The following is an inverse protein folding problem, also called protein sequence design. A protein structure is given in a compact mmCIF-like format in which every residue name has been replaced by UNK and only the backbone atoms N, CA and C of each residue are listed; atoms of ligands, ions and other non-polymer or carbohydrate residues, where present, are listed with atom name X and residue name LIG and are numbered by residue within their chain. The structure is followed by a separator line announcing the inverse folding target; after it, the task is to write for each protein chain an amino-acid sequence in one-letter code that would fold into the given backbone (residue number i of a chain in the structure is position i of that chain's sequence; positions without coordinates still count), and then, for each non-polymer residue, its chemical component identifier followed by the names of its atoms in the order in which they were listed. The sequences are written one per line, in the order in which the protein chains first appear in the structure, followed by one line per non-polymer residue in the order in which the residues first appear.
data_IF_033854540045
#
_entry.id   IF_033854540045
#
_cell.length_a   1.000
_cell.length_b   1.000
_cell.length_c   1.000
_cell.angle_alpha   90.00
_cell.angle_beta   90.00
_cell.angle_gamma   90.00
#
_symmetry.space_group_name_H-M   'P 1'
#
loop_
_entity.id
_entity.type
_entity.pdbx_description
1 polymer ?
#
# COMPACT_ATOMS: atom_id res chain seq x y z
N UNK A 1 -19.93 -33.76 -3.02
CA UNK A 1 -19.38 -32.95 -3.80
C UNK A 1 -20.04 -31.22 -2.70
N UNK A 2 -19.43 -30.84 -2.10
CA UNK A 2 -19.42 -29.41 -1.34
C UNK A 2 -18.74 -28.55 -1.60
N UNK A 3 -19.89 -27.51 -2.35
CA UNK A 3 -19.62 -26.66 -3.21
C UNK A 3 -19.77 -25.20 -1.99
N UNK A 4 -19.98 -25.11 -0.90
CA UNK A 4 -20.03 -24.50 0.16
C UNK A 4 -18.76 -24.25 0.61
N UNK A 5 -17.85 -25.16 1.02
CA UNK A 5 -16.84 -24.92 1.87
C UNK A 5 -15.22 -23.90 0.56
N UNK A 6 -15.61 -24.49 -1.20
CA UNK A 6 -14.77 -23.71 -1.62
C UNK A 6 -15.39 -21.90 -2.18
N UNK A 7 -16.33 -21.85 -1.74
CA UNK A 7 -16.80 -20.22 -1.63
C UNK A 7 -16.17 -19.64 -0.14
N UNK A 8 -16.42 -20.14 0.73
CA UNK A 8 -16.27 -19.44 1.83
C UNK A 8 -14.71 -19.80 2.27
N UNK A 9 -13.94 -20.84 1.45
CA UNK A 9 -12.29 -20.82 1.24
C UNK A 9 -11.94 -19.50 0.27
N UNK A 10 -12.50 -19.29 -0.63
CA UNK A 10 -12.69 -18.03 -1.53
C UNK A 10 -12.72 -16.98 -1.02
N UNK A 11 -13.32 -16.72 0.19
CA UNK A 11 -13.61 -15.62 0.59
C UNK A 11 -12.37 -15.29 1.60
N UNK A 12 -11.73 -15.78 2.43
CA UNK A 12 -10.72 -16.10 3.01
C UNK A 12 -9.76 -15.49 2.88
N UNK A 13 -9.44 -16.56 1.13
CA UNK A 13 -8.00 -15.90 0.44
C UNK A 13 -8.52 -14.63 0.00
N UNK A 14 -9.18 -13.83 -0.34
CA UNK A 14 -9.77 -12.52 -0.58
C UNK A 14 -9.35 -11.61 0.32
N UNK A 15 -10.02 -11.71 1.97
CA UNK A 15 -10.11 -11.10 2.98
C UNK A 15 -7.90 -10.93 3.47
N UNK A 16 -7.55 -12.32 3.47
CA UNK A 16 -6.13 -12.21 3.76
C UNK A 16 -5.33 -11.49 2.41
N UNK A 17 -5.15 -11.90 1.42
CA UNK A 17 -4.97 -10.80 0.40
C UNK A 17 -5.43 -9.09 0.52
N UNK A 18 -6.61 -8.67 1.03
CA UNK A 18 -6.47 -7.47 1.39
C UNK A 18 -5.93 -7.22 2.83
N UNK A 19 -5.81 -7.72 3.67
CA UNK A 19 -5.03 -7.76 4.89
C UNK A 19 -3.30 -7.69 4.54
N UNK A 20 -2.92 -8.38 3.80
CA UNK A 20 -1.42 -8.17 2.69
C UNK A 20 -1.03 -6.73 2.35
N UNK A 21 -2.09 -6.85 1.78
CA UNK A 21 -1.96 -5.34 0.73
C UNK A 21 -2.36 -3.79 1.58
N UNK A 22 -2.89 -4.30 3.09
CA UNK A 22 -2.78 -2.87 3.78
C UNK A 22 -1.67 -2.97 4.42
N UNK A 23 -1.26 -3.82 4.73
CA UNK A 23 0.32 -3.86 5.71
C UNK A 23 1.29 -3.05 4.69
N UNK A 24 1.11 -3.68 3.45
CA UNK A 24 1.78 -3.02 2.58
C UNK A 24 1.90 -1.63 2.24
N UNK A 25 0.95 -1.30 2.03
CA UNK A 25 -0.18 -0.20 2.07
C UNK A 25 0.76 0.88 2.91
N UNK A 26 0.64 0.59 4.32
CA UNK A 26 1.33 0.95 5.31
C UNK A 26 2.33 1.53 5.37
N UNK A 27 3.10 0.25 5.08
CA UNK A 27 4.29 0.37 5.22
C UNK A 27 5.29 1.13 3.85
N UNK A 28 4.45 1.34 2.87
CA UNK A 28 4.68 2.31 1.65
C UNK A 28 4.60 3.70 2.07
N UNK A 29 3.44 3.89 3.03
CA UNK A 29 3.07 5.71 3.39
C UNK A 29 3.91 5.43 4.83
N UNK A 30 4.58 5.27 5.60
CA UNK A 30 5.65 5.24 6.55
C UNK A 30 6.64 5.51 6.24
N UNK A 31 6.98 4.97 4.63
CA UNK A 31 8.68 5.22 4.35
C UNK A 31 8.26 6.77 3.56
N UNK A 32 7.41 7.34 3.32
CA UNK A 32 6.89 8.52 2.58
C UNK A 32 6.60 8.49 1.08
N UNK A 33 6.25 7.10 0.84
CA UNK A 33 5.67 6.74 -0.62
C UNK A 33 4.34 7.30 -0.95
N UNK A 34 4.01 7.50 -2.22
CA UNK A 34 2.48 7.94 -2.44
C UNK A 34 1.73 7.02 -3.34
N UNK A 35 2.96 6.12 -3.69
CA UNK A 35 2.57 4.84 -4.82
C UNK A 35 3.30 3.26 -4.14
N UNK A 36 3.22 2.67 -5.13
CA UNK A 36 4.06 1.26 -4.59
C UNK A 36 4.13 0.91 -6.43
N UNK A 37 5.37 0.75 -6.96
CA UNK A 37 5.47 0.31 -8.15
C UNK A 37 5.73 -1.20 -7.74
N UNK A 38 5.72 -2.26 -9.00
CA UNK A 38 6.04 -3.76 -8.90
C UNK A 38 5.47 -4.59 -8.43
N UNK A 39 4.11 -4.27 -7.90
CA UNK A 39 3.34 -4.72 -6.87
C UNK A 39 3.05 -6.37 -7.19
N UNK A 40 3.58 -7.14 -6.41
CA UNK A 40 3.04 -8.56 -6.15
C UNK A 40 2.56 -9.66 -5.28
N UNK A 41 2.05 -10.43 -5.32
CA UNK A 41 1.55 -11.33 -4.21
C UNK A 41 2.79 -13.06 -4.69
N UNK A 42 3.60 -12.61 -3.42
CA UNK A 42 4.18 -14.24 -3.32
C UNK A 42 3.10 -15.27 -2.33
N UNK A 43 2.77 -16.65 -2.62
CA UNK A 43 1.95 -17.52 -2.09
C UNK A 43 2.75 -18.71 -1.65
N UNK A 44 2.82 -19.29 -0.42
CA UNK A 44 3.71 -20.16 -0.32
C UNK A 44 3.09 -21.14 0.58
N UNK A 45 2.91 -22.52 0.62
CA UNK A 45 1.90 -23.39 1.48
C UNK A 45 3.11 -23.62 2.18
N UNK A 46 2.87 -23.85 3.69
CA UNK A 46 3.68 -24.68 4.73
C UNK A 46 2.78 -25.39 5.19
N UNK A 47 3.05 -26.83 4.51
CA UNK A 47 2.62 -28.15 4.65
C UNK A 47 1.15 -27.69 4.06
N UNK A 48 0.50 -28.88 4.40
CA UNK A 48 -1.11 -29.18 4.29
C UNK A 48 -1.96 -27.96 4.71
N UNK A 49 -1.90 -27.49 5.76
CA UNK A 49 -3.00 -26.54 6.23
C UNK A 49 -2.75 -24.65 6.92
N UNK A 50 -1.06 -24.36 5.86
CA UNK A 50 -1.02 -23.16 6.12
C UNK A 50 -0.59 -22.62 4.67
N UNK A 51 -1.20 -21.69 4.25
CA UNK A 51 -0.57 -20.84 3.17
C UNK A 51 -0.30 -19.44 3.63
N UNK A 52 0.93 -19.09 3.05
CA UNK A 52 1.63 -17.75 3.28
C UNK A 52 0.98 -16.84 2.29
N UNK A 53 0.67 -15.60 2.41
CA UNK A 53 0.97 -14.73 1.52
C UNK A 53 1.39 -13.53 1.43
N UNK A 54 2.76 -13.21 0.34
CA UNK A 54 3.22 -11.88 1.00
C UNK A 54 3.09 -11.02 0.20
N UNK A 55 2.82 -10.06 0.54
CA UNK A 55 2.34 -8.77 -0.76
C UNK A 55 3.77 -8.09 -1.20
N UNK A 56 4.07 -7.70 -2.01
CA UNK A 56 5.59 -6.44 -1.98
C UNK A 56 5.55 -6.00 -3.38
N UNK A 57 6.50 -4.84 -3.64
CA UNK A 57 6.88 -3.65 -4.49
C UNK A 57 7.58 -2.68 -3.51
N UNK A 58 7.82 -1.81 -4.60
CA UNK A 58 8.69 -0.56 -4.63
C UNK A 58 8.02 0.77 -3.71
N UNK A 59 7.84 1.11 -2.73
CA UNK A 59 7.50 2.40 -2.68
C UNK A 59 7.89 3.65 -3.48
N UNK A 60 7.39 4.42 -3.83
CA UNK A 60 8.02 5.78 -4.47
C UNK A 60 7.43 6.58 -4.22
N UNK A 61 8.02 7.81 -4.44
CA UNK A 61 7.12 9.34 -4.85
C UNK A 61 6.93 9.75 -6.21
N UNK A 62 5.88 9.21 -6.66
CA UNK A 62 5.79 9.54 -7.92
C UNK A 62 5.25 11.17 -8.39
N UNK A 63 5.34 11.97 -8.87
CA UNK A 63 5.27 13.22 -9.37
C UNK A 63 4.99 13.48 -11.25
N UNK A 64 3.85 13.75 -11.34
CA UNK A 64 3.40 13.85 -12.51
C UNK A 64 4.51 15.33 -13.29
N UNK A 65 5.09 14.89 -14.29
CA UNK A 65 6.34 15.78 -15.07
C UNK A 65 5.31 16.96 -16.36
N UNK A 66 4.43 15.65 -16.67
CA UNK A 66 3.73 16.44 -18.16
C UNK A 66 2.60 17.58 -17.62
N UNK A 67 2.06 18.42 -18.13
CA UNK A 67 0.90 19.40 -18.15
C UNK A 67 -0.37 18.14 -18.15
N UNK A 68 -0.56 17.60 -19.08
CA UNK A 68 -1.45 16.06 -19.11
C UNK A 68 -1.79 15.43 -18.19
N UNK A 69 -0.35 15.26 -17.53
CA UNK A 69 -0.45 14.19 -16.50
C UNK A 69 -0.89 15.43 -15.19
N UNK A 70 -0.54 16.17 -15.18
CA UNK A 70 -0.71 16.89 -14.19
C UNK A 70 -2.06 17.15 -13.70
N UNK A 71 -2.99 17.43 -14.85
CA UNK A 71 -4.23 17.62 -15.51
C UNK A 71 -5.18 16.51 -14.53
N UNK A 72 -4.59 15.58 -15.30
CA UNK A 72 -5.09 13.75 -15.07
C UNK A 72 -5.21 13.46 -13.75
N UNK A 73 -4.07 13.43 -12.64
CA UNK A 73 -3.71 13.82 -11.46
C UNK A 73 -4.78 14.46 -10.81
N UNK A 74 -4.97 15.59 -10.83
CA UNK A 74 -5.43 16.53 -10.14
C UNK A 74 -7.51 16.14 -10.59
N UNK A 75 -7.76 15.41 -11.88
CA UNK A 75 -8.71 14.92 -11.94
C UNK A 75 -9.08 13.88 -10.79
N UNK A 76 -7.98 12.78 -10.23
CA UNK A 76 -8.16 11.66 -9.70
C UNK A 76 -7.81 11.88 -8.25
N UNK A 77 -7.69 13.37 -7.90
CA UNK A 77 -7.73 13.92 -6.58
C UNK A 77 -6.48 12.90 -6.30
N UNK A 78 -5.19 13.01 -7.00
CA UNK A 78 -3.74 12.38 -6.71
C UNK A 78 -3.00 13.79 -7.08
N UNK A 79 -2.26 14.34 -6.02
CA UNK A 79 -0.99 15.30 -5.92
C UNK A 79 -1.67 16.12 -4.96
N UNK A 80 -2.71 15.83 -4.00
CA UNK A 80 -2.89 17.13 -3.09
C UNK A 80 -1.52 16.45 -1.80
N UNK A 81 -0.45 17.16 -2.29
CA UNK A 81 0.70 17.00 -0.89
C UNK A 81 -0.19 16.92 0.49
N UNK A 82 -0.03 15.67 1.08
CA UNK A 82 0.34 16.02 2.53
C UNK A 82 0.77 16.97 2.73
N UNK A 83 0.09 18.19 3.48
CA UNK A 83 0.25 19.20 4.12
C UNK A 83 1.53 19.27 4.74
N UNK A 84 2.84 18.96 4.22
CA UNK A 84 4.53 19.35 5.02
C UNK A 84 3.58 19.95 6.53
N UNK A 85 3.23 18.64 7.55
CA UNK A 85 3.52 19.43 8.69
C UNK A 85 4.87 20.39 9.01
N UNK A 86 4.15 21.58 9.43
CA UNK A 86 5.42 22.69 9.63
C UNK A 86 6.27 21.93 10.68
N UNK A 87 7.46 21.37 10.61
CA UNK A 87 8.70 20.74 11.54
C UNK A 87 8.81 21.90 12.55
N UNK A 88 8.10 21.86 13.92
CA UNK A 88 8.03 22.82 15.00
C UNK A 88 9.70 22.68 15.17
N UNK A 89 10.87 23.74 14.46
CA UNK A 89 11.45 23.93 14.94
C UNK A 89 11.87 23.65 16.02
N UNK A 90 12.16 23.09 17.44
CA UNK A 90 12.62 23.11 18.60
C UNK A 90 13.40 24.52 18.95
N UNK A 91 12.81 25.06 19.71
CA UNK A 91 13.29 26.36 20.71
C UNK A 91 14.58 25.87 21.28
N UNK A 92 15.88 26.03 20.96
CA UNK A 92 17.06 25.91 21.88
C UNK A 92 16.32 27.40 22.96
N UNK A 93 16.15 27.42 24.26
CA UNK A 93 15.98 27.77 24.95
C UNK A 93 17.97 27.95 25.84
N UNK A 94 18.38 29.31 25.67
CA UNK A 94 19.68 29.75 26.16
C UNK A 94 19.44 28.91 27.30
N UNK A 95 20.98 28.57 28.45
CA UNK A 95 21.49 28.25 29.03
C UNK A 95 20.77 28.55 30.65
#
# INVERSE_FOLDING_TARGET
MFGGELQGMTKNLAESRNEAMARLINEARNRGGNAIIGMRFDTTELGDVWTEICAYGTAVQAVPVTDAARYTASQLGYGVAAQAQPQHRGEAGPT
#
